data_IF_427583871383
#
_entry.id   IF_427583871383
#
_cell.length_a   1.000
_cell.length_b   1.000
_cell.length_c   1.000
_cell.angle_alpha   90.00
_cell.angle_beta   90.00
_cell.angle_gamma   90.00
#
_symmetry.space_group_name_H-M   'P 1'
#
loop_
_entity.id
_entity.type
_entity.pdbx_description
1 polymer ?
#
# COMPACT_ATOMS: atom_id res chain seq x y z
N UNK A 1 -28.90 -8.77 2.72
CA UNK A 1 -28.45 -8.39 1.08
C UNK A 1 -26.76 -8.58 1.59
N UNK A 2 -26.35 -9.51 0.67
CA UNK A 2 -25.18 -9.52 0.73
C UNK A 2 -24.74 -9.06 -0.59
N UNK A 3 -23.89 -7.85 -0.61
CA UNK A 3 -23.12 -7.84 -2.17
C UNK A 3 -22.26 -8.59 -2.17
N UNK A 4 -22.45 -9.78 -3.53
CA UNK A 4 -21.62 -10.45 -3.46
C UNK A 4 -20.57 -9.91 -4.84
N UNK A 5 -18.97 -8.99 -3.89
CA UNK A 5 -17.88 -8.60 -4.85
C UNK A 5 -17.59 -9.73 -5.14
N UNK A 6 -17.71 -10.85 -6.28
CA UNK A 6 -17.06 -11.63 -6.93
C UNK A 6 -17.55 -11.46 -8.34
N UNK A 7 -16.47 -11.62 -9.45
CA UNK A 7 -16.09 -11.56 -10.52
C UNK A 7 -15.39 -10.87 -11.40
N UNK A 8 -13.73 -11.20 -11.70
CA UNK A 8 -13.39 -10.81 -12.55
C UNK A 8 -12.86 -9.38 -13.28
N UNK A 9 -11.85 -8.98 -12.22
CA UNK A 9 -11.11 -7.27 -12.68
C UNK A 9 -9.95 -8.12 -13.27
N UNK A 10 -9.53 -9.19 -13.69
CA UNK A 10 -8.09 -9.36 -14.09
C UNK A 10 -8.26 -11.11 -14.82
N UNK A 11 -9.00 -10.78 -15.63
CA UNK A 11 -8.96 -11.80 -16.59
C UNK A 11 -7.52 -12.05 -17.37
N UNK A 12 -7.13 -13.15 -17.76
CA UNK A 12 -5.57 -12.97 -18.89
C UNK A 12 -5.98 -12.54 -19.81
N UNK A 13 -6.94 -12.65 -20.59
CA UNK A 13 -7.90 -12.28 -21.60
C UNK A 13 -7.56 -10.64 -22.02
N UNK A 14 -7.68 -10.27 -20.88
CA UNK A 14 -7.54 -8.47 -21.02
C UNK A 14 -5.85 -7.94 -20.48
N UNK A 15 -5.24 -8.75 -21.30
CA UNK A 15 -3.55 -8.55 -21.16
C UNK A 15 -2.90 -7.12 -22.22
N UNK A 16 -4.24 -7.11 -23.04
CA UNK A 16 -4.13 -5.73 -23.99
C UNK A 16 -5.23 -4.66 -24.12
N UNK A 17 -4.54 -3.82 -23.20
CA UNK A 17 -4.54 -2.57 -23.43
C UNK A 17 -4.33 -1.78 -22.18
N UNK A 18 -3.09 -1.40 -21.81
CA UNK A 18 -3.05 -0.16 -20.69
C UNK A 18 -3.09 1.57 -20.65
N UNK A 19 -3.73 1.73 -21.94
CA UNK A 19 -3.86 2.93 -22.42
C UNK A 19 -5.14 3.46 -22.24
N UNK A 20 -5.70 2.37 -21.38
CA UNK A 20 -7.28 3.03 -21.43
C UNK A 20 -7.81 3.64 -20.03
N UNK A 21 -6.54 2.81 -18.87
CA UNK A 21 -6.29 3.92 -17.78
C UNK A 21 -5.79 4.81 -17.04
N UNK A 22 -6.46 5.58 -17.05
CA UNK A 22 -6.28 6.97 -16.54
C UNK A 22 -6.25 7.47 -14.92
N UNK A 23 -4.91 6.71 -14.22
CA UNK A 23 -5.14 7.08 -12.72
C UNK A 23 -4.07 7.96 -12.33
N UNK A 24 -3.92 8.83 -11.60
CA UNK A 24 -3.79 9.41 -10.61
C UNK A 24 -3.52 9.50 -9.10
N UNK A 25 -2.41 9.73 -8.50
CA UNK A 25 -2.46 9.75 -6.65
C UNK A 25 -3.31 10.81 -6.65
N UNK A 26 -4.03 10.63 -5.65
CA UNK A 26 -4.90 11.68 -4.91
C UNK A 26 -4.29 12.20 -3.22
N UNK A 27 -4.39 13.21 -2.83
CA UNK A 27 -4.36 13.04 -1.53
C UNK A 27 -3.32 13.52 -0.69
N UNK A 28 -2.76 14.51 -1.55
CA UNK A 28 -0.94 14.85 -0.69
C UNK A 28 -0.89 15.77 0.21
N UNK A 29 -2.08 15.76 1.16
CA UNK A 29 -2.17 17.00 2.49
C UNK A 29 -1.39 16.15 3.31
N UNK A 30 -0.60 14.75 3.46
CA UNK A 30 0.10 14.80 4.78
C UNK A 30 1.81 14.14 3.42
N UNK A 31 1.52 14.45 2.62
CA UNK A 31 2.96 14.27 1.69
C UNK A 31 4.07 15.27 2.16
N UNK A 32 5.28 14.48 2.39
CA UNK A 32 6.47 16.13 2.78
C UNK A 32 7.78 15.85 1.49
N UNK A 33 8.28 17.15 2.04
CA UNK A 33 9.53 17.26 0.87
C UNK A 33 10.89 16.00 1.25
N UNK A 34 11.70 15.58 0.58
CA UNK A 34 12.57 14.78 0.89
C UNK A 34 13.52 15.18 1.98
N UNK A 35 13.70 16.57 2.07
CA UNK A 35 14.64 17.42 3.03
C UNK A 35 14.02 17.87 4.23
N UNK A 36 12.84 17.75 4.28
CA UNK A 36 11.64 18.72 5.48
C UNK A 36 10.61 17.43 5.74
N UNK A 37 10.94 16.52 6.34
CA UNK A 37 9.68 15.77 7.03
C UNK A 37 8.71 16.08 7.85
N UNK A 38 7.46 16.14 7.42
CA UNK A 38 5.95 16.42 8.62
C UNK A 38 5.85 15.68 9.63
N UNK A 39 6.62 14.37 9.64
CA UNK A 39 5.83 13.59 11.17
C UNK A 39 6.83 12.42 10.60
N UNK A 40 7.33 11.51 11.78
CA UNK A 40 8.48 10.18 11.17
C UNK A 40 7.46 9.30 10.60
N UNK A 41 6.05 9.31 11.95
CA UNK A 41 5.31 7.87 11.76
C UNK A 41 4.41 8.32 10.09
N UNK A 42 5.09 7.44 9.51
CA UNK A 42 4.18 7.87 8.25
C UNK A 42 3.93 6.12 7.55
N UNK A 43 2.51 6.38 6.69
CA UNK A 43 2.09 5.25 5.95
C UNK A 43 1.27 4.52 7.36
N UNK A 44 0.15 3.75 6.67
CA UNK A 44 -0.60 2.47 7.78
C UNK A 44 -0.09 1.48 8.01
N UNK A 45 -0.03 1.02 9.04
CA UNK A 45 0.87 -0.29 9.81
C UNK A 45 0.83 -1.65 8.82
N UNK A 46 -0.52 -1.77 7.65
CA UNK A 46 -0.12 -2.87 6.58
C UNK A 46 0.68 -2.42 5.31
N UNK A 47 1.02 -1.20 5.31
CA UNK A 47 1.82 -0.82 4.11
C UNK A 47 3.02 -0.50 4.94
N UNK A 48 3.34 -0.02 6.02
CA UNK A 48 4.30 0.34 6.39
C UNK A 48 6.02 -0.46 6.02
N UNK A 49 6.97 0.49 5.25
CA UNK A 49 8.38 0.19 4.80
C UNK A 49 8.63 -0.37 6.29
N UNK A 50 9.65 -1.49 5.62
CA UNK A 50 10.63 -2.07 7.02
C UNK A 50 11.61 -1.22 7.49
N UNK A 51 12.11 -0.21 6.98
CA UNK A 51 12.77 1.08 7.45
C UNK A 51 11.78 1.71 8.35
N UNK A 52 11.01 2.30 8.16
CA UNK A 52 9.71 3.01 9.06
C UNK A 52 9.52 2.30 9.86
N UNK A 53 8.84 1.10 10.15
CA UNK A 53 8.56 0.03 11.08
C UNK A 53 9.76 0.10 12.32
N UNK A 54 10.86 0.18 11.90
CA UNK A 54 12.09 -0.03 12.86
C UNK A 54 12.64 1.12 13.32
N UNK A 55 12.06 2.69 12.89
CA UNK A 55 12.78 3.92 13.21
C UNK A 55 13.37 4.00 12.66
N UNK A 56 14.35 3.77 11.31
CA UNK A 56 14.76 3.62 10.39
C UNK A 56 14.80 4.69 9.88
N UNK A 57 16.22 5.61 9.50
CA UNK A 57 16.03 6.98 8.15
C UNK A 57 15.52 6.12 7.46
N UNK A 58 14.33 6.95 6.64
CA UNK A 58 13.95 6.74 4.94
C UNK A 58 13.44 7.66 4.33
N UNK A 59 13.62 7.66 3.11
CA UNK A 59 13.61 7.99 1.96
C UNK A 59 12.23 7.92 0.49
N UNK A 60 12.18 8.44 -0.54
CA UNK A 60 11.37 8.31 -1.32
C UNK A 60 11.24 6.55 -1.36
N UNK A 61 12.03 5.72 -1.53
CA UNK A 61 11.89 4.29 -1.72
C UNK A 61 11.04 3.97 -0.61
N UNK A 62 10.55 4.20 0.93
CA UNK A 62 9.39 4.21 1.09
C UNK A 62 7.45 4.00 0.41
N UNK A 63 7.79 5.39 -0.56
CA UNK A 63 6.73 5.04 -1.09
C UNK A 63 6.42 3.96 -2.05
N UNK A 64 7.70 3.58 -2.67
CA UNK A 64 7.93 2.28 -3.78
C UNK A 64 7.57 1.20 -3.22
N UNK A 65 8.22 1.02 -1.60
CA UNK A 65 7.42 0.10 -0.97
C UNK A 65 5.78 -0.10 -1.12
N UNK A 66 4.81 1.24 -0.54
CA UNK A 66 3.74 1.28 -0.60
C UNK A 66 3.17 0.69 -1.75
N UNK A 67 3.62 1.22 -3.19
CA UNK A 67 3.24 0.85 -4.55
C UNK A 67 3.29 -0.36 -4.62
N UNK A 68 4.44 -1.69 -4.53
CA UNK A 68 4.47 -2.64 -4.44
C UNK A 68 3.34 -3.38 -3.69
N UNK A 69 3.10 -2.76 -2.67
CA UNK A 69 2.28 -3.76 -1.55
C UNK A 69 1.27 -3.23 -1.51
N UNK A 70 0.54 -2.52 -2.42
CA UNK A 70 -1.09 -2.03 -3.02
C UNK A 70 -1.08 -3.11 -4.62
N UNK A 71 0.05 -3.01 -5.15
CA UNK A 71 -0.12 -3.64 -6.57
C UNK A 71 -0.24 -5.20 -6.28
N UNK A 72 0.39 -5.59 -5.49
CA UNK A 72 -0.12 -7.20 -4.32
C UNK A 72 -1.35 -7.58 -4.45
N UNK A 73 -1.76 -6.40 -3.34
CA UNK A 73 -3.07 -6.71 -2.64
C UNK A 73 -3.95 -6.58 -3.41
N UNK A 74 -4.06 -6.03 -4.63
CA UNK A 74 -4.65 -5.44 -5.65
C UNK A 74 -4.69 -7.05 -6.44
N UNK A 75 -3.47 -7.37 -6.82
CA UNK A 75 -3.46 -8.68 -7.76
C UNK A 75 -3.78 -10.00 -7.10
N UNK A 76 -3.64 -10.32 -6.16
CA UNK A 76 -3.56 -11.40 -5.08
C UNK A 76 -5.15 -11.40 -4.65
N UNK A 77 -5.97 -10.04 -4.69
CA UNK A 77 -6.87 -9.95 -3.62
C UNK A 77 -7.12 -10.77 -2.32
N UNK A 78 -5.52 -10.09 -2.15
CA UNK A 78 -5.45 -10.54 -0.39
C UNK A 78 -4.53 -9.66 0.13
N UNK A 79 -5.02 -9.19 1.83
CA UNK A 79 -3.51 -7.94 2.65
C UNK A 79 -2.05 -8.67 2.92
N UNK A 80 -1.45 -7.77 2.69
CA UNK A 80 -0.50 -8.26 1.90
C UNK A 80 1.07 -8.83 3.63
N UNK A 81 0.18 -7.35 4.40
CA UNK A 81 0.57 -7.87 6.14
C UNK A 81 -0.24 -7.34 6.69
N UNK A 82 -0.15 -7.81 8.13
CA UNK A 82 -1.38 -7.73 9.55
C UNK A 82 -0.52 -7.72 10.33
N UNK A 83 -0.49 -6.47 11.40
CA UNK A 83 -0.56 -6.47 12.79
C UNK A 83 -1.17 -6.97 13.38
N UNK A 84 -0.83 -7.64 14.08
CA UNK A 84 -1.57 -8.53 15.40
C UNK A 84 -0.63 -8.33 16.79
N UNK A 85 -1.23 -7.51 17.93
CA UNK A 85 -0.52 -7.64 18.64
C UNK A 85 -0.97 -8.69 19.50
N UNK A 86 -0.71 -9.62 20.16
CA UNK A 86 -0.89 -11.26 20.78
C UNK A 86 -1.17 -10.37 22.11
N UNK A 87 -2.65 -10.29 22.13
CA UNK A 87 -2.53 -9.88 23.89
C UNK A 87 -2.57 -11.07 24.47
N UNK A 88 -1.92 -10.93 25.34
CA UNK A 88 -1.16 -12.34 26.49
C UNK A 88 -0.26 -12.77 26.22
N UNK A 89 1.08 -12.41 27.15
CA UNK A 89 2.02 -13.47 27.52
C UNK A 89 2.95 -12.52 28.01
N UNK A 90 2.49 -12.06 29.39
CA UNK A 90 3.40 -11.29 30.17
C UNK A 90 3.38 -12.64 31.07
#
# INVERSE_FOLDING_TARGET
MSVQLGCNYLNEAQSQDLDGFDVALGDEGVSSWADRHLTEKIQPLTLQAPEVLIEAPWDSKADVWNLVAVMLEVYRNVRMFRGASRAGCV
#
